data_IF_512786285912
#
_entry.id   IF_512786285912
#
_cell.length_a   1.000
_cell.length_b   1.000
_cell.length_c   1.000
_cell.angle_alpha   90.00
_cell.angle_beta   90.00
_cell.angle_gamma   90.00
#
_symmetry.space_group_name_H-M   'P 1'
#
loop_
_entity.id
_entity.type
_entity.pdbx_description
1 polymer ?
#
# COMPACT_ATOMS: atom_id res chain seq x y z
N UNK A 1 1.70 4.63 23.16
CA UNK A 1 1.88 5.78 22.06
C UNK A 1 0.72 6.52 21.75
N UNK A 2 0.87 7.73 21.92
CA UNK A 2 -0.35 8.47 21.63
C UNK A 2 0.12 9.50 20.15
N UNK A 3 -0.79 9.80 19.59
CA UNK A 3 -1.19 10.47 18.72
C UNK A 3 -0.57 11.76 18.17
N UNK A 4 0.66 12.62 18.05
CA UNK A 4 0.55 14.23 17.70
C UNK A 4 -0.60 14.72 17.25
N UNK A 5 -1.59 14.09 16.07
CA UNK A 5 -2.73 14.62 16.03
C UNK A 5 -3.76 13.48 15.63
N UNK A 6 -4.55 13.44 16.82
CA UNK A 6 -5.55 12.73 16.72
C UNK A 6 -7.02 12.09 15.66
N UNK A 7 -6.87 13.13 14.97
CA UNK A 7 -7.80 13.44 14.00
C UNK A 7 -7.64 13.92 13.31
N UNK A 8 -6.45 13.43 12.66
CA UNK A 8 -6.24 15.07 11.44
C UNK A 8 -7.13 15.25 9.94
N UNK A 9 -7.61 14.55 9.74
CA UNK A 9 -9.07 14.52 8.73
C UNK A 9 -9.70 15.86 9.33
N UNK A 10 -10.33 15.99 10.50
CA UNK A 10 -10.99 17.23 11.22
C UNK A 10 -10.37 18.50 10.51
N UNK A 11 -9.14 18.44 10.82
CA UNK A 11 -8.69 19.78 10.52
C UNK A 11 -8.39 20.17 8.97
N UNK A 12 -8.33 19.41 8.05
CA UNK A 12 -7.93 19.25 6.59
C UNK A 12 -8.96 18.05 5.99
N UNK A 13 -10.61 18.69 6.11
CA UNK A 13 -11.34 17.63 5.96
C UNK A 13 -11.37 17.42 4.06
N UNK A 14 -11.22 18.82 3.53
CA UNK A 14 -11.48 18.41 2.00
C UNK A 14 -9.99 17.79 1.21
N UNK A 15 -8.93 18.01 1.93
CA UNK A 15 -8.01 17.00 1.70
C UNK A 15 -7.93 15.84 1.86
N UNK A 16 -8.38 15.67 3.42
CA UNK A 16 -8.98 14.08 3.13
C UNK A 16 -9.73 13.20 2.38
N UNK A 17 -11.25 13.98 2.27
CA UNK A 17 -12.16 14.02 0.89
C UNK A 17 -11.15 13.67 -0.39
N UNK A 18 -10.04 14.17 -1.30
CA UNK A 18 -9.86 14.12 -1.90
C UNK A 18 -9.11 13.05 -1.89
N UNK A 19 -8.14 12.82 -0.69
CA UNK A 19 -7.30 11.18 -0.78
C UNK A 19 -7.72 9.68 -0.84
N UNK A 20 -8.73 9.88 0.15
CA UNK A 20 -10.20 8.82 0.30
C UNK A 20 -10.65 8.70 -1.02
N UNK A 21 -10.81 10.08 -1.75
CA UNK A 21 -11.42 9.59 -3.04
C UNK A 21 -10.33 9.10 -4.51
N UNK A 22 -9.22 9.30 -4.42
CA UNK A 22 -8.00 8.91 -5.27
C UNK A 22 -7.90 7.04 -4.42
N UNK A 23 -7.80 6.95 -3.48
CA UNK A 23 -7.85 5.58 -3.00
C UNK A 23 -9.10 4.68 -3.63
N UNK A 24 -10.50 5.11 -3.67
CA UNK A 24 -11.18 4.55 -3.62
C UNK A 24 -11.47 4.56 -5.42
N UNK A 25 -10.76 5.26 -5.94
CA UNK A 25 -9.76 5.18 -7.68
C UNK A 25 -9.37 4.10 -7.75
N UNK A 26 -8.47 3.73 -6.78
CA UNK A 26 -7.55 2.86 -7.44
C UNK A 26 -7.88 1.41 -6.98
N UNK A 27 -9.28 0.96 -6.48
CA UNK A 27 -9.81 -0.17 -6.51
C UNK A 27 -10.45 -0.93 -7.31
N UNK A 28 -9.93 -1.09 -8.23
CA UNK A 28 -10.41 -2.16 -9.84
C UNK A 28 -9.65 -3.28 -9.61
N UNK A 29 -10.69 -4.50 -9.69
CA UNK A 29 -10.38 -5.96 -9.00
C UNK A 29 -10.72 -6.14 -10.66
N UNK A 30 -11.24 -6.03 -11.70
CA UNK A 30 -11.36 -6.40 -12.63
C UNK A 30 -10.01 -6.22 -13.53
N UNK A 31 -9.26 -4.99 -12.91
CA UNK A 31 -7.82 -4.46 -13.59
C UNK A 31 -6.25 -5.59 -12.80
N UNK A 32 -6.45 -5.09 -11.75
CA UNK A 32 -5.74 -5.61 -10.55
C UNK A 32 -6.36 -6.59 -9.76
N UNK A 33 -5.89 -7.84 -9.17
CA UNK A 33 -6.38 -8.02 -8.17
C UNK A 33 -6.24 -7.76 -7.13
N UNK A 34 -7.60 -7.98 -6.38
CA UNK A 34 -7.42 -7.15 -4.55
C UNK A 34 -6.29 -7.37 -4.39
N UNK A 35 -5.79 -9.01 -4.07
CA UNK A 35 -4.80 -9.26 -3.24
C UNK A 35 -3.12 -8.59 -3.82
N UNK A 36 -3.48 -8.48 -4.92
CA UNK A 36 -2.26 -7.96 -5.53
C UNK A 36 -1.87 -6.27 -4.98
N UNK A 37 -3.25 -5.65 -5.25
CA UNK A 37 -3.76 -4.09 -4.55
C UNK A 37 -3.39 -4.16 -3.04
N UNK A 38 -3.33 -5.03 -2.08
CA UNK A 38 -3.43 -4.72 -0.46
C UNK A 38 -2.05 -5.26 -0.53
N UNK A 39 -1.36 -6.24 -1.12
CA UNK A 39 0.16 -6.56 -1.29
C UNK A 39 1.38 -5.15 -1.00
N UNK A 40 1.08 -4.41 -2.28
CA UNK A 40 1.83 -3.46 -2.48
C UNK A 40 1.61 -2.21 -1.64
N UNK A 41 0.23 -2.40 -1.38
CA UNK A 41 0.29 -1.19 0.20
C UNK A 41 0.64 -1.77 1.45
N UNK A 42 0.66 -3.09 1.38
CA UNK A 42 1.40 -3.36 2.38
C UNK A 42 2.85 -3.48 2.24
N UNK A 43 3.22 -3.59 1.49
CA UNK A 43 4.87 -3.90 0.93
C UNK A 43 5.42 -2.34 1.43
N UNK A 44 4.87 -1.13 0.91
CA UNK A 44 5.44 0.31 0.86
C UNK A 44 5.01 0.71 1.88
N UNK A 45 3.71 0.28 3.19
CA UNK A 45 3.91 0.89 4.38
C UNK A 45 4.90 0.11 5.24
N UNK A 46 5.67 -1.36 4.91
CA UNK A 46 6.28 -1.87 5.77
C UNK A 46 8.00 -0.61 5.49
N UNK A 47 7.87 -0.32 4.22
CA UNK A 47 9.37 0.29 3.67
C UNK A 47 8.91 1.88 4.39
N UNK A 48 8.19 2.25 4.50
CA UNK A 48 7.87 3.51 5.02
C UNK A 48 7.62 3.62 6.77
N UNK A 49 7.62 2.14 7.47
CA UNK A 49 7.32 2.44 8.53
C UNK A 49 6.18 2.86 9.10
N UNK A 50 5.13 2.56 8.27
CA UNK A 50 3.73 2.88 8.48
C UNK A 50 3.22 2.29 9.52
N UNK A 51 3.15 1.59 11.02
CA UNK A 51 2.52 0.99 11.46
C UNK A 51 1.05 0.70 11.69
N UNK A 52 0.21 1.81 10.95
CA UNK A 52 -0.98 2.12 11.04
C UNK A 52 -1.51 1.28 10.00
N UNK A 53 -1.12 1.53 8.52
CA UNK A 53 -1.04 1.50 7.10
C UNK A 53 -0.87 -0.64 6.97
N UNK A 54 0.44 -1.05 7.68
CA UNK A 54 0.37 -2.00 7.81
C UNK A 54 -0.54 -2.80 8.46
N UNK A 55 -0.97 -2.80 9.91
CA UNK A 55 -2.05 -3.21 10.96
C UNK A 55 -3.27 -3.50 9.52
N UNK A 56 -3.58 -2.31 9.11
CA UNK A 56 -4.88 -1.94 8.67
C UNK A 56 -4.97 -2.90 7.01
N UNK A 57 -3.66 -2.81 5.84
CA UNK A 57 -3.41 -3.62 4.18
C UNK A 57 -3.45 -4.99 5.07
N UNK A 58 -2.76 -5.34 6.48
CA UNK A 58 -2.66 -6.81 6.41
C UNK A 58 -4.09 -7.13 6.83
N UNK A 59 -4.75 -6.79 7.45
CA UNK A 59 -6.05 -7.47 7.73
C UNK A 59 -6.90 -7.18 6.20
N UNK A 60 -7.05 -5.82 5.59
CA UNK A 60 -7.81 -6.02 4.10
C UNK A 60 -7.22 -6.92 3.17
N UNK A 61 -5.71 -7.24 3.16
CA UNK A 61 -5.45 -8.93 2.47
C UNK A 61 -5.93 -9.95 2.93
N UNK A 62 -6.14 -9.97 4.47
CA UNK A 62 -6.67 -11.69 4.92
C UNK A 62 -8.24 -11.23 4.76
N UNK A 63 -9.11 -10.32 4.45
CA UNK A 63 -10.64 -10.10 4.50
C UNK A 63 -10.63 -10.50 2.86
N UNK A 64 -9.92 -10.01 2.36
CA UNK A 64 -9.50 -10.62 0.51
C UNK A 64 -8.77 -11.42 -0.17
N UNK A 65 -8.74 -12.67 1.06
CA UNK A 65 -8.75 -13.96 0.23
C UNK A 65 -7.16 -14.51 0.73
N UNK A 66 -5.78 -13.49 0.69
CA UNK A 66 -4.96 -13.63 1.56
C UNK A 66 -4.31 -14.81 2.76
N UNK A 67 -3.02 -15.26 2.23
CA UNK A 67 -2.85 -16.33 2.95
C UNK A 67 -2.07 -15.57 4.50
N UNK A 68 -1.89 -16.12 5.39
CA UNK A 68 -1.52 -15.53 6.77
C UNK A 68 0.16 -15.64 6.59
N UNK A 69 0.46 -17.13 5.93
CA UNK A 69 1.67 -17.47 5.61
C UNK A 69 2.54 -16.85 5.12
N UNK A 70 1.82 -16.08 3.58
CA UNK A 70 2.21 -15.44 2.61
C UNK A 70 2.48 -13.99 3.17
N UNK A 71 1.49 -13.59 4.06
CA UNK A 71 1.45 -11.92 4.58
C UNK A 71 3.12 -12.10 5.46
N UNK A 72 3.44 -12.88 6.30
CA UNK A 72 4.35 -12.87 7.10
C UNK A 72 5.86 -12.71 6.19
N UNK A 73 5.48 -13.03 4.87
CA UNK A 73 6.44 -13.08 3.72
C UNK A 73 6.81 -11.80 2.77
N UNK A 74 5.90 -11.06 2.83
CA UNK A 74 5.97 -9.86 2.27
C UNK A 74 7.13 -9.08 2.43
N UNK A 75 7.80 -8.94 3.22
CA UNK A 75 9.15 -7.77 3.73
C UNK A 75 9.93 -8.73 3.24
N UNK A 76 10.35 -10.11 3.01
CA UNK A 76 11.28 -10.87 2.85
C UNK A 76 10.81 -11.78 1.31
N UNK A 77 9.97 -10.96 0.45
CA UNK A 77 9.08 -11.60 -0.79
C UNK A 77 10.13 -12.31 -1.69
N UNK A 78 11.66 -11.76 -1.90
CA UNK A 78 12.46 -12.52 -2.89
C UNK A 78 12.86 -13.64 -2.60
N UNK A 79 12.97 -13.62 -0.99
CA UNK A 79 13.30 -15.39 -0.90
C UNK A 79 12.11 -16.10 -0.65
N UNK A 80 10.76 -15.81 -0.98
CA UNK A 80 9.66 -16.43 -0.90
C UNK A 80 9.43 -17.19 -2.36
N UNK A 81 9.29 -18.67 -2.27
CA UNK A 81 8.58 -19.40 -3.23
C UNK A 81 7.39 -19.48 -4.06
N UNK A 82 6.14 -18.75 -2.95
CA UNK A 82 4.87 -18.82 -3.24
C UNK A 82 4.26 -17.43 -3.96
N UNK A 83 5.27 -16.09 -4.69
CA UNK A 83 5.07 -15.14 -5.26
C UNK A 83 4.55 -15.18 -6.37
N UNK A 84 3.98 -14.86 -7.58
CA UNK A 84 3.49 -15.43 -8.58
C UNK A 84 4.72 -14.62 -9.55
N UNK A 85 4.84 -14.29 -10.84
CA UNK A 85 5.71 -13.47 -11.45
C UNK A 85 4.58 -11.83 -11.49
N UNK A 86 3.61 -12.24 -11.50
CA UNK A 86 3.02 -10.65 -11.48
C UNK A 86 3.28 -10.17 -10.25
N UNK A 87 3.38 -11.14 -8.84
CA UNK A 87 3.40 -10.61 -7.84
C UNK A 87 4.43 -9.95 -7.63
N UNK A 88 5.78 -10.49 -8.01
CA UNK A 88 7.41 -10.56 -7.85
C UNK A 88 7.49 -9.02 -8.53
N UNK A 89 6.65 -8.75 -10.06
CA UNK A 89 6.41 -7.57 -10.64
C UNK A 89 6.54 -6.69 -9.94
N UNK A 90 4.98 -6.81 -9.55
CA UNK A 90 4.46 -5.44 -8.73
C UNK A 90 5.35 -5.06 -7.48
N UNK A 91 5.44 -5.85 -6.60
CA UNK A 91 6.45 -5.70 -5.59
C UNK A 91 7.83 -5.12 -6.02
N UNK A 92 8.83 -5.82 -6.93
CA UNK A 92 9.62 -4.98 -7.10
C UNK A 92 9.44 -3.56 -7.32
N UNK A 93 8.27 -3.49 -8.55
CA UNK A 93 8.07 -1.76 -9.21
C UNK A 93 7.65 -1.28 -7.76
N UNK A 94 7.04 -1.44 -6.86
CA UNK A 94 6.21 -0.73 -5.37
C UNK A 94 7.38 -0.54 -4.67
N UNK A 95 8.91 -1.15 -4.46
CA UNK A 95 9.84 -0.84 -3.82
C UNK A 95 10.48 0.26 -4.48
N UNK A 96 11.47 0.28 -5.60
CA UNK A 96 11.08 1.08 -6.95
C UNK A 96 11.20 2.76 -6.51
N UNK A 97 9.64 2.33 -6.59
CA UNK A 97 8.83 3.65 -6.49
C UNK A 97 8.50 3.92 -5.20
N UNK A 98 8.41 3.20 -4.01
CA UNK A 98 8.34 3.89 -2.58
C UNK A 98 9.87 4.54 -2.51
N UNK A 99 10.87 4.04 -3.00
CA UNK A 99 12.28 4.93 -2.77
C UNK A 99 12.99 5.57 -3.16
N UNK A 100 11.98 6.34 -4.02
CA UNK A 100 12.43 7.25 -5.22
C UNK A 100 13.57 8.29 -4.64
N UNK A 101 14.33 8.93 -3.59
CA UNK A 101 14.94 9.24 -2.88
C UNK A 101 15.79 9.28 -2.87
N UNK A 102 16.10 7.77 -2.78
CA UNK A 102 17.28 7.34 -2.21
C UNK A 102 18.24 6.85 -3.11
N UNK A 103 17.75 6.81 -4.38
CA UNK A 103 18.70 6.58 -5.43
C UNK A 103 18.62 7.83 -6.88
N UNK A 104 20.18 8.14 -7.52
CA UNK A 104 20.12 8.63 -8.59
C UNK A 104 18.82 8.42 -9.72
N UNK A 105 19.18 7.28 -9.95
CA UNK A 105 18.11 6.28 -11.04
C UNK A 105 17.28 5.47 -10.16
N UNK A 106 16.34 6.23 -10.00
CA UNK A 106 14.71 6.00 -9.19
C UNK A 106 13.88 5.33 -10.36
N UNK A 107 13.53 4.03 -10.21
CA UNK A 107 12.62 3.18 -11.32
C UNK A 107 13.62 2.79 -12.26
N UNK A 108 14.64 1.50 -12.26
CA UNK A 108 15.78 1.66 -13.23
C UNK A 108 14.88 0.96 -14.88
N UNK A 109 14.77 1.30 -15.53
CA UNK A 109 14.52 0.85 -17.21
C UNK A 109 13.95 -1.03 -16.68
N UNK A 110 15.37 -1.37 -16.38
CA UNK A 110 14.58 -3.48 -15.98
C UNK A 110 13.52 -3.23 -15.33
N UNK A 111 13.34 -2.74 -14.39
CA UNK A 111 12.13 -2.94 -12.91
C UNK A 111 11.11 -2.72 -14.09
N UNK A 112 10.77 -1.74 -14.94
CA UNK A 112 9.62 -0.87 -15.56
C UNK A 112 9.31 -2.33 -16.71
N UNK A 113 9.87 -2.46 -17.30
CA UNK A 113 10.08 -4.05 -18.31
C UNK A 113 9.52 -5.06 -17.92
N UNK A 114 10.21 -5.31 -16.74
CA UNK A 114 9.59 -6.89 -16.09
C UNK A 114 8.00 -6.85 -15.84
N UNK A 115 8.33 -5.39 -14.86
CA UNK A 115 6.46 -4.81 -14.77
C UNK A 115 5.40 -5.16 -16.50
N UNK A 116 5.79 -4.45 -17.07
CA UNK A 116 5.17 -3.97 -18.60
C UNK A 116 5.40 -5.32 -19.03
N UNK A 117 5.97 -6.37 -19.12
CA UNK A 117 5.93 -7.46 -19.69
C UNK A 117 4.75 -8.57 -19.03
N UNK A 118 3.79 -8.55 -17.89
CA UNK A 118 3.31 -9.06 -17.43
C UNK A 118 2.39 -8.13 -16.83
N UNK A 119 2.11 -6.74 -16.86
CA UNK A 119 0.31 -5.72 -17.05
C UNK A 119 0.48 -4.77 -18.38
N UNK A 120 -0.44 -4.55 -18.45
CA UNK A 120 -1.29 -3.62 -19.58
C UNK A 120 -1.13 -2.26 -19.03
N UNK A 121 -0.54 -1.55 -20.12
CA UNK A 121 -0.27 0.26 -19.74
C UNK A 121 -1.92 0.35 -18.38
N UNK A 122 -3.28 -0.32 -18.48
CA UNK A 122 -4.13 -0.02 -17.53
C UNK A 122 -4.12 -0.25 -16.12
N UNK A 123 -3.21 -1.74 -15.85
CA UNK A 123 -2.95 -2.35 -14.77
C UNK A 123 -1.91 -1.63 -14.30
N UNK A 124 -0.56 -1.31 -15.40
CA UNK A 124 0.68 -0.87 -14.77
C UNK A 124 0.01 0.78 -14.08
N UNK A 125 -0.62 1.36 -14.57
CA UNK A 125 -0.82 2.89 -14.00
C UNK A 125 -1.97 2.87 -13.09
N UNK A 126 -2.84 1.56 -12.77
CA UNK A 126 -2.99 1.42 -11.55
C UNK A 126 -2.26 0.91 -10.33
N UNK A 127 -1.10 0.21 -10.92
CA UNK A 127 -0.23 0.05 -10.03
C UNK A 127 0.21 1.10 -9.37
N UNK A 128 0.96 1.75 -10.33
CA UNK A 128 1.73 2.97 -9.64
C UNK A 128 0.69 3.98 -9.02
N UNK A 129 -0.27 4.14 -9.56
CA UNK A 129 -1.47 5.25 -8.03
C UNK A 129 -1.84 4.91 -7.02
N UNK A 130 -1.52 3.29 -7.09
CA UNK A 130 -1.99 2.50 -5.89
C UNK A 130 -0.50 2.67 -4.94
N UNK A 131 0.33 2.72 -5.68
CA UNK A 131 1.61 3.24 -4.62
C UNK A 131 1.90 4.52 -4.57
N UNK A 132 1.86 5.50 -4.85
CA UNK A 132 1.47 6.94 -4.89
C UNK A 132 0.40 7.19 -3.94
N UNK A 133 -0.84 6.62 -3.70
CA UNK A 133 -1.58 6.76 -2.81
C UNK A 133 -1.29 6.37 -1.58
N UNK A 134 -0.36 5.06 -1.28
CA UNK A 134 -0.35 4.29 -0.13
C UNK A 134 0.78 5.20 0.65
N UNK A 135 1.70 5.80 -0.43
CA UNK A 135 3.21 6.63 -0.22
C UNK A 135 2.42 7.89 0.52
N UNK A 136 1.14 8.79 0.20
CA UNK A 136 0.75 9.76 0.54
C UNK A 136 0.35 9.78 2.01
N UNK A 137 -0.78 8.50 2.16
CA UNK A 137 -0.99 8.07 3.59
C UNK A 137 -0.01 7.73 4.35
N UNK A 138 0.76 6.67 4.08
CA UNK A 138 2.46 6.30 4.89
C UNK A 138 2.44 7.43 5.45
N UNK A 139 3.11 9.24 4.36
CA UNK A 139 3.72 10.26 4.84
C UNK A 139 3.02 11.16 6.05
N UNK A 140 1.51 10.67 5.89
CA UNK A 140 0.45 11.49 6.76
C UNK A 140 0.54 10.85 8.43
N UNK A 141 0.30 9.71 8.28
CA UNK A 141 0.08 8.84 9.19
C UNK A 141 0.86 8.35 10.23
N UNK A 142 2.39 8.64 9.62
CA UNK A 142 3.65 8.42 10.28
C UNK A 142 4.32 9.64 10.79
N UNK A 143 3.44 10.69 10.05
CA UNK A 143 3.95 12.40 10.38
C UNK A 143 3.08 12.69 12.13
N UNK A 144 1.79 12.06 11.98
CA UNK A 144 0.89 12.63 12.54
C UNK A 144 0.91 11.73 13.60
N UNK A 145 1.74 10.46 13.88
CA UNK A 145 2.11 9.27 14.95
C UNK A 145 0.04 8.57 14.76
N UNK A 146 -0.16 7.98 14.05
CA UNK A 146 -1.66 6.89 14.21
C UNK A 146 -1.40 5.96 14.97
N UNK A 147 -1.84 5.40 15.01
CA UNK A 147 -1.58 3.97 16.48
C UNK A 147 -2.33 3.24 15.08
N UNK A 148 -1.49 1.83 15.06
CA UNK A 148 -1.45 0.54 14.57
C UNK A 148 -3.21 0.09 15.35
N UNK A 149 -4.23 -0.68 14.87
CA UNK A 149 -5.08 -1.34 15.31
C UNK A 149 -6.37 -0.45 15.61
N UNK A 150 -5.58 1.20 15.33
CA UNK A 150 -6.99 2.34 16.02
C UNK A 150 -8.69 2.48 14.82
N UNK A 151 -7.79 2.37 13.41
CA UNK A 151 -8.80 1.92 12.65
C UNK A 151 -9.73 1.25 12.85
N UNK A 152 -9.67 -0.32 13.37
CA UNK A 152 -10.33 -1.06 13.37
C UNK A 152 -11.39 -1.50 14.90
N UNK A 153 -10.78 -1.05 15.99
CA UNK A 153 -11.00 -0.76 17.01
C UNK A 153 -12.04 0.56 17.34
N UNK A 154 -12.24 1.40 16.04
CA UNK A 154 -13.41 2.38 15.78
C UNK A 154 -14.44 1.86 15.57
N UNK A 155 -13.88 0.64 14.40
CA UNK A 155 -15.29 -0.31 13.38
C UNK A 155 -15.84 -0.61 14.35
N UNK A 156 -15.03 -1.57 15.43
CA UNK A 156 -15.49 -2.26 15.97
C UNK A 156 -16.76 -1.74 17.37
N UNK A 157 -16.47 -0.88 17.63
CA UNK A 157 -16.86 0.29 18.34
C UNK A 157 -18.09 1.33 17.81
N UNK A 158 -18.52 1.00 16.28
CA UNK A 158 -19.42 1.20 15.58
C UNK A 158 -18.93 3.26 15.35
N UNK A 159 -18.15 3.58 15.42
CA UNK A 159 -17.50 5.02 14.98
C UNK A 159 -16.79 5.17 13.87
N UNK A 160 -17.54 6.36 13.45
CA UNK A 160 -17.17 6.65 12.03
C UNK A 160 -15.04 6.95 11.86
#
# INVERSE_FOLDING_TARGET
MEPRISRPYRHVPDGYRALTALEASTRDDAVLPRTVQELVRLRASQINGCGFCVDMHSHDALDSGEAVERLFSVAAWREAPWFTRQERAALALTEEVTRLADRPDAVPDAVWDEAAAVFDERALTLLVTTVATINAWNRISVATRQIAGSHRRAAAAGRP
#
